data_IF_501537091041
#
_entry.id   IF_501537091041
#
_cell.length_a   1.000
_cell.length_b   1.000
_cell.length_c   1.000
_cell.angle_alpha   90.00
_cell.angle_beta   90.00
_cell.angle_gamma   90.00
#
_symmetry.space_group_name_H-M   'P 1'
#
loop_
_entity.id
_entity.type
_entity.pdbx_description
1 polymer ?
#
# COMPACT_ATOMS: atom_id res chain seq x y z
N UNK A 1 -17.37 -1.24 9.78
CA UNK A 1 -16.47 -0.18 9.43
C UNK A 1 -16.22 -0.37 8.06
N UNK A 2 -15.48 0.28 7.37
CA UNK A 2 -14.65 -0.01 6.26
C UNK A 2 -13.11 -0.63 6.20
N UNK A 3 -12.52 -0.24 7.17
CA UNK A 3 -10.96 -0.74 7.59
C UNK A 3 -11.74 -2.69 7.72
N UNK A 4 -12.27 -3.26 8.50
CA UNK A 4 -12.52 -4.12 8.89
C UNK A 4 -13.77 -5.13 7.85
N UNK A 5 -14.26 -4.33 6.66
CA UNK A 5 -14.52 -4.62 5.60
C UNK A 5 -13.24 -5.43 4.48
N UNK A 6 -12.47 -4.04 4.40
CA UNK A 6 -11.06 -4.60 3.56
C UNK A 6 -10.40 -5.77 3.91
N UNK A 7 -9.81 -5.55 5.21
CA UNK A 7 -9.17 -6.94 5.71
C UNK A 7 -9.63 -8.00 5.59
N UNK A 8 -11.37 -8.72 5.59
CA UNK A 8 -12.17 -9.92 5.66
C UNK A 8 -11.49 -10.08 4.75
N UNK A 9 -11.66 -9.18 3.24
CA UNK A 9 -11.92 -9.40 2.20
C UNK A 9 -10.43 -9.82 1.40
N UNK A 10 -9.40 -9.21 2.46
CA UNK A 10 -7.84 -9.69 1.66
C UNK A 10 -7.87 -10.81 2.53
N UNK A 11 -7.92 -11.10 3.29
CA UNK A 11 -8.12 -12.70 4.01
C UNK A 11 -8.61 -13.79 3.54
N UNK A 12 -9.78 -13.49 3.08
CA UNK A 12 -10.43 -14.03 2.00
C UNK A 12 -9.90 -15.00 1.12
N UNK A 13 -9.17 -13.75 0.50
CA UNK A 13 -8.48 -14.50 -1.20
C UNK A 13 -7.00 -14.71 -0.45
N UNK A 14 -6.28 -14.15 0.85
CA UNK A 14 -5.26 -14.82 1.11
C UNK A 14 -5.09 -16.14 1.90
N UNK A 15 -6.78 -16.73 2.71
CA UNK A 15 -7.01 -18.15 2.87
C UNK A 15 -7.19 -19.04 1.55
N UNK A 16 -7.77 -18.37 0.37
CA UNK A 16 -7.89 -19.40 -1.00
C UNK A 16 -6.88 -18.74 -1.94
N UNK A 17 -6.13 -18.37 -1.79
CA UNK A 17 -4.26 -18.11 -2.39
C UNK A 17 -4.30 -19.40 -3.82
N UNK A 18 -4.58 -20.75 -3.12
CA UNK A 18 -4.16 -22.04 -3.87
C UNK A 18 -6.07 -22.63 -4.35
N UNK A 19 -6.64 -22.22 -3.67
CA UNK A 19 -7.97 -22.50 -4.38
C UNK A 19 -8.74 -21.54 -5.18
N UNK A 20 -8.51 -21.61 -6.49
CA UNK A 20 -9.04 -20.75 -7.29
C UNK A 20 -10.89 -20.45 -7.48
N UNK A 21 -11.13 -21.82 -7.56
CA UNK A 21 -13.13 -22.63 -7.95
C UNK A 21 -13.59 -21.28 -6.55
N UNK A 22 -13.09 -21.41 -5.73
CA UNK A 22 -14.08 -21.06 -4.47
C UNK A 22 -13.70 -19.54 -4.11
N UNK A 23 -12.16 -18.94 -4.67
CA UNK A 23 -12.05 -17.70 -4.55
C UNK A 23 -13.41 -16.62 -5.60
N UNK A 24 -13.35 -17.68 -6.96
CA UNK A 24 -14.03 -16.70 -7.72
C UNK A 24 -15.51 -17.04 -7.97
N UNK A 25 -15.76 -18.02 -6.78
CA UNK A 25 -17.09 -18.42 -6.94
C UNK A 25 -17.34 -17.49 -5.66
N UNK A 26 -16.50 -17.37 -4.81
CA UNK A 26 -17.60 -16.49 -3.13
C UNK A 26 -16.71 -15.36 -3.09
N UNK A 27 -15.76 -14.63 -3.60
CA UNK A 27 -15.16 -13.26 -3.60
C UNK A 27 -15.88 -12.30 -3.70
N UNK A 28 -16.65 -11.49 -2.70
CA UNK A 28 -17.18 -10.23 -3.07
C UNK A 28 -16.59 -9.13 -2.82
N UNK A 29 -16.59 -7.97 -3.46
CA UNK A 29 -15.87 -6.57 -3.38
C UNK A 29 -16.90 -6.18 -2.02
N UNK A 30 -15.83 -5.84 -0.89
CA UNK A 30 -16.17 -5.35 0.14
C UNK A 30 -17.00 -4.13 -0.31
N UNK A 31 -17.71 -2.94 0.33
CA UNK A 31 -18.69 -1.91 0.18
C UNK A 31 -17.78 -0.85 0.91
N UNK A 32 -17.03 -0.07 0.37
CA UNK A 32 -16.22 1.10 1.66
C UNK A 32 -16.49 2.45 1.23
N UNK A 33 -17.32 3.06 1.93
CA UNK A 33 -18.15 4.06 1.77
C UNK A 33 -16.72 5.35 1.64
N UNK A 34 -16.28 5.30 3.18
CA UNK A 34 -15.16 5.99 3.40
C UNK A 34 -14.10 5.26 3.83
N UNK A 35 -12.82 5.16 2.61
CA UNK A 35 -11.77 4.24 3.29
C UNK A 35 -11.01 4.96 2.33
N UNK A 36 -9.53 5.24 3.11
CA UNK A 36 -8.15 5.83 2.62
C UNK A 36 -7.22 4.62 3.10
N UNK A 37 -7.05 3.82 1.95
CA UNK A 37 -6.32 2.49 1.97
C UNK A 37 -5.02 2.89 2.92
N UNK A 38 -4.04 4.65 2.06
CA UNK A 38 -2.90 5.10 3.41
C UNK A 38 -3.28 5.34 4.69
N UNK A 39 -4.21 5.76 5.06
CA UNK A 39 -4.69 6.04 6.46
C UNK A 39 -5.51 5.08 7.26
N UNK A 40 -6.36 3.98 6.48
CA UNK A 40 -6.96 3.39 7.25
C UNK A 40 -6.37 2.07 7.70
N UNK A 41 -5.66 1.45 6.61
CA UNK A 41 -4.69 0.70 6.57
C UNK A 41 -3.44 0.57 7.11
N UNK A 42 -2.63 1.15 5.83
CA UNK A 42 -1.07 0.72 5.33
C UNK A 42 0.08 1.88 6.46
N UNK A 43 -0.76 3.26 7.21
CA UNK A 43 -0.20 3.55 8.51
C UNK A 43 -0.45 2.82 9.85
N UNK A 44 -1.75 2.32 9.68
CA UNK A 44 -2.24 1.54 10.58
C UNK A 44 -1.46 0.54 11.06
N UNK A 45 -1.13 -0.41 10.32
CA UNK A 45 -0.19 -1.73 9.83
C UNK A 45 1.34 -1.65 10.04
N UNK A 46 1.81 -0.20 9.34
CA UNK A 46 3.22 0.06 8.92
C UNK A 46 3.56 0.39 10.66
N UNK A 47 2.91 1.33 11.28
CA UNK A 47 3.41 1.49 12.47
C UNK A 47 3.85 0.72 13.90
N UNK A 48 5.45 1.09 14.16
CA UNK A 48 6.18 0.16 14.82
C UNK A 48 6.16 -0.81 14.26
N UNK A 49 6.14 -1.08 12.89
CA UNK A 49 6.62 -2.29 11.87
C UNK A 49 8.04 -2.46 11.33
N UNK A 50 8.74 -2.96 11.84
CA UNK A 50 9.96 -3.01 11.13
C UNK A 50 10.44 -4.07 10.63
N UNK A 51 9.03 -4.66 9.99
CA UNK A 51 9.76 -6.03 8.93
C UNK A 51 9.98 -5.28 7.60
N UNK A 52 10.26 -5.81 6.77
CA UNK A 52 10.85 -5.87 5.40
C UNK A 52 9.61 -5.53 4.44
N UNK A 53 9.51 -4.91 3.89
CA UNK A 53 8.31 -4.15 3.30
C UNK A 53 8.96 -4.02 1.78
N UNK A 54 9.99 -3.36 1.26
CA UNK A 54 10.45 -3.15 0.15
C UNK A 54 11.63 -3.45 0.16
N UNK A 55 12.59 -4.68 -0.98
CA UNK A 55 13.77 -4.73 -1.57
C UNK A 55 13.76 -4.78 -2.60
N UNK A 56 14.69 -3.64 -3.24
CA UNK A 56 15.06 -3.68 -4.72
C UNK A 56 16.56 -4.52 -4.55
N UNK A 57 17.23 -4.60 -5.68
CA UNK A 57 18.39 -5.48 -5.54
C UNK A 57 19.07 -5.06 -7.30
N UNK A 58 19.66 -4.40 -7.52
CA UNK A 58 19.97 -3.98 -8.58
C UNK A 58 20.99 -4.66 -9.67
N UNK A 59 21.39 -4.90 -10.98
CA UNK A 59 22.25 -5.69 -11.89
C UNK A 59 23.49 -5.88 -11.36
N UNK A 60 24.11 -4.86 -10.84
CA UNK A 60 25.72 -4.64 -10.06
C UNK A 60 25.69 -5.15 -8.83
N UNK A 61 24.80 -5.66 -8.22
CA UNK A 61 24.58 -6.22 -6.69
C UNK A 61 24.32 -5.42 -5.57
N UNK A 62 24.06 -4.06 -5.99
CA UNK A 62 23.68 -2.79 -4.62
C UNK A 62 22.38 -3.43 -4.55
N UNK A 63 22.17 -3.00 -3.19
CA UNK A 63 20.39 -3.38 -2.78
C UNK A 63 20.27 -1.96 -1.63
N UNK A 64 18.94 -2.32 -2.04
CA UNK A 64 18.30 -0.99 -1.24
C UNK A 64 17.15 -1.42 -0.49
N UNK A 65 16.42 -1.39 0.92
CA UNK A 65 15.66 -2.01 1.65
C UNK A 65 14.88 -1.23 2.39
N UNK A 66 13.76 -1.33 2.46
CA UNK A 66 13.05 -0.25 3.59
C UNK A 66 11.78 -1.08 4.63
N UNK A 67 12.21 -0.89 5.53
CA UNK A 67 10.88 -1.09 6.29
C UNK A 67 9.54 -0.89 6.13
N UNK A 68 8.33 -1.57 6.76
CA UNK A 68 6.72 -0.82 6.34
C UNK A 68 7.04 0.87 7.02
N UNK A 69 7.77 0.94 8.12
CA UNK A 69 7.50 2.19 9.38
C UNK A 69 8.02 3.31 8.24
N UNK A 70 9.35 2.59 7.41
CA UNK A 70 10.48 3.52 6.94
C UNK A 70 9.37 4.41 6.04
N UNK A 71 8.46 3.16 5.12
CA UNK A 71 7.62 3.21 3.76
C UNK A 71 6.57 4.36 4.55
N UNK A 72 6.07 3.64 5.68
CA UNK A 72 5.09 5.00 6.19
C UNK A 72 5.73 6.44 6.19
N UNK A 73 6.66 6.76 7.02
CA UNK A 73 7.31 7.51 7.05
C UNK A 73 7.57 8.77 5.77
N UNK A 74 7.99 7.67 4.89
CA UNK A 74 8.67 8.51 3.72
C UNK A 74 7.52 8.72 2.50
N UNK A 75 5.77 7.86 2.54
CA UNK A 75 4.98 8.24 2.22
C UNK A 75 4.06 9.62 2.44
N UNK A 76 4.69 9.91 4.06
CA UNK A 76 3.95 10.50 4.56
C UNK A 76 5.14 12.36 4.10
N UNK A 77 6.25 12.09 4.49
CA UNK A 77 6.95 13.08 3.61
C UNK A 77 6.02 13.94 1.75
N UNK A 78 6.04 12.47 1.31
CA UNK A 78 5.63 12.90 -0.14
C UNK A 78 4.54 13.68 0.06
N UNK A 79 3.69 12.82 0.79
CA UNK A 79 2.08 13.68 1.10
C UNK A 79 2.17 14.95 1.57
N UNK A 80 3.24 15.57 1.85
CA UNK A 80 3.44 16.52 2.87
C UNK A 80 3.95 18.07 1.53
N UNK A 81 4.79 16.92 1.10
CA UNK A 81 5.58 18.07 -0.59
C UNK A 81 4.47 18.54 -1.52
N UNK A 82 4.05 17.32 -1.48
CA UNK A 82 2.82 17.80 -2.79
C UNK A 82 1.73 18.31 -2.04
N UNK A 83 1.42 18.77 -1.26
CA UNK A 83 0.50 19.47 -0.50
C UNK A 83 1.11 20.98 -0.10
N UNK A 84 2.12 20.81 -0.11
CA UNK A 84 3.37 22.21 -0.36
C UNK A 84 3.18 22.83 -1.29
N UNK A 85 2.87 22.08 -2.87
CA UNK A 85 2.90 22.38 -3.78
C UNK A 85 1.39 22.94 -4.52
N UNK A 86 0.55 22.55 -3.42
CA UNK A 86 -0.98 23.25 -4.09
C UNK A 86 -1.75 22.00 -4.51
N UNK A 87 -1.39 20.75 -4.85
CA UNK A 87 -1.86 19.57 -5.42
C UNK A 87 -3.37 19.45 -3.93
N UNK A 88 -4.47 19.47 -4.71
CA UNK A 88 -6.12 19.39 -4.11
C UNK A 88 -6.79 17.69 -4.42
N UNK A 89 -7.30 17.75 -3.40
CA UNK A 89 -8.57 16.36 -3.52
C UNK A 89 -8.72 16.37 -5.73
N UNK A 90 -8.86 15.70 -5.95
CA UNK A 90 -9.44 15.88 -7.93
C UNK A 90 -8.16 16.05 -9.00
N UNK A 91 -6.88 16.79 -8.56
CA UNK A 91 -5.90 17.02 -9.41
C UNK A 91 -5.43 15.56 -9.65
N UNK A 92 -4.63 15.31 -11.12
CA UNK A 92 -4.22 14.61 -11.75
C UNK A 92 -2.72 14.51 -11.63
N UNK A 93 -2.00 13.03 -11.23
CA UNK A 93 -0.53 13.60 -11.36
C UNK A 93 -0.34 12.13 -12.41
N UNK A 94 0.69 12.62 -12.91
CA UNK A 94 1.27 11.24 -13.94
C UNK A 94 2.75 11.17 -13.70
N UNK A 95 3.15 9.89 -13.26
CA UNK A 95 4.07 9.40 -12.50
C UNK A 95 4.77 8.07 -13.74
N UNK A 96 5.93 7.84 -14.02
CA UNK A 96 6.65 6.97 -14.65
C UNK A 96 7.77 6.87 -13.95
N UNK A 97 8.11 5.86 -13.41
CA UNK A 97 9.13 5.26 -12.57
C UNK A 97 9.59 3.99 -13.16
N UNK A 98 10.65 3.81 -12.84
CA UNK A 98 11.77 2.47 -12.97
C UNK A 98 11.36 1.88 -12.09
N UNK A 99 12.49 0.46 -11.44
CA UNK A 99 12.52 -0.53 -10.52
C UNK A 99 12.81 0.23 -9.60
N UNK A 100 12.40 1.21 -8.70
CA UNK A 100 13.89 1.57 -7.90
C UNK A 100 13.06 1.91 -6.62
N UNK A 101 13.77 3.00 -5.62
CA UNK A 101 13.13 3.42 -4.71
C UNK A 101 13.18 5.13 -5.08
N UNK A 102 12.08 5.10 -5.14
CA UNK A 102 11.30 6.95 -5.07
C UNK A 102 11.95 8.00 -3.83
N UNK A 103 12.32 8.53 -4.31
CA UNK A 103 12.38 10.05 -3.47
C UNK A 103 11.70 10.27 -2.27
#
# INVERSE_FOLDING_TARGET
MSYSAFVQARDFLQAHRTDYETAYREFKWPELNEFNWALDYFDVMAANNDRLALWVVNEDGSEQKMTYAQMSKRSNQVANWLRGLGVKRGDRILMMLGNEVPL
#
